data_IF_715428146706
#
_entry.id   IF_715428146706
#
_cell.length_a   1.000
_cell.length_b   1.000
_cell.length_c   1.000
_cell.angle_alpha   90.00
_cell.angle_beta   90.00
_cell.angle_gamma   90.00
#
_symmetry.space_group_name_H-M   'P 1'
#
loop_
_entity.id
_entity.type
_entity.pdbx_description
1 polymer ?
#
# COMPACT_ATOMS: atom_id res chain seq x y z
N UNK A 1 -13.98 12.69 4.10
CA UNK A 1 -13.03 13.19 3.81
C UNK A 1 -12.22 12.12 2.95
N UNK A 2 -13.01 12.25 1.90
CA UNK A 2 -11.66 11.31 0.79
C UNK A 2 -10.31 12.06 1.07
N UNK A 3 -9.50 10.64 1.38
CA UNK A 3 -7.90 11.10 1.66
C UNK A 3 -7.33 10.79 -0.28
N UNK A 4 -6.24 11.85 -0.84
CA UNK A 4 -6.39 11.25 -1.95
C UNK A 4 -5.26 10.17 -1.94
N UNK A 5 -5.88 9.26 -2.55
CA UNK A 5 -4.84 7.74 -3.03
C UNK A 5 -3.25 8.25 -3.11
N UNK A 6 -2.57 9.61 -3.52
CA UNK A 6 -1.94 9.49 -4.16
C UNK A 6 -0.61 10.16 -2.43
N UNK A 7 -1.19 10.60 -1.49
CA UNK A 7 -0.94 10.97 0.02
C UNK A 7 -0.65 9.71 0.58
N UNK A 8 -1.41 8.89 0.46
CA UNK A 8 -1.14 6.84 0.97
C UNK A 8 0.12 6.26 0.21
N UNK A 9 0.06 6.97 -1.43
CA UNK A 9 1.36 5.88 -1.98
C UNK A 9 2.49 6.52 -1.35
N UNK A 10 2.71 7.89 -1.22
CA UNK A 10 3.94 8.79 -0.87
C UNK A 10 4.64 8.33 0.55
N UNK A 11 3.48 8.09 1.71
CA UNK A 11 3.51 7.69 3.05
C UNK A 11 3.53 6.03 2.61
N UNK A 12 3.33 5.20 1.80
CA UNK A 12 4.05 4.14 1.53
C UNK A 12 5.68 4.02 1.37
N UNK A 13 5.96 4.73 -0.02
CA UNK A 13 7.27 5.10 -0.12
C UNK A 13 8.12 5.20 0.98
N UNK A 14 7.78 6.51 1.48
CA UNK A 14 8.73 6.91 2.34
C UNK A 14 9.30 5.79 3.66
N UNK A 15 7.95 5.13 3.95
CA UNK A 15 8.40 3.68 4.88
C UNK A 15 8.96 3.03 4.35
N UNK A 16 8.72 2.54 3.41
CA UNK A 16 9.71 1.34 2.63
C UNK A 16 10.68 1.72 2.11
N UNK A 17 11.31 3.32 2.01
CA UNK A 17 12.58 3.49 1.94
C UNK A 17 13.10 3.82 3.27
N UNK A 18 12.81 4.13 4.30
CA UNK A 18 13.25 4.18 5.74
C UNK A 18 13.81 2.54 5.92
N UNK A 19 12.77 1.77 5.80
CA UNK A 19 13.14 0.34 6.20
C UNK A 19 13.91 -0.56 5.01
N UNK A 20 14.08 -0.35 4.37
CA UNK A 20 14.75 -0.73 3.30
C UNK A 20 14.46 -1.75 2.42
N UNK A 21 12.71 -1.73 2.45
CA UNK A 21 11.78 -2.83 1.92
C UNK A 21 12.09 -3.17 0.20
N UNK A 22 12.47 -4.04 -0.06
CA UNK A 22 12.67 -4.32 -1.96
C UNK A 22 11.09 -4.43 -2.58
N UNK A 23 10.32 -5.31 -1.61
CA UNK A 23 9.01 -5.60 -1.97
C UNK A 23 8.37 -6.05 -1.39
N UNK A 24 7.00 -5.05 -0.61
CA UNK A 24 5.66 -5.27 -0.28
C UNK A 24 4.09 -5.21 -0.94
N UNK A 25 3.63 -6.09 -0.25
CA UNK A 25 2.19 -6.11 -0.40
C UNK A 25 1.55 -5.50 0.76
N UNK A 26 1.19 -4.25 1.14
CA UNK A 26 0.44 -2.94 1.94
C UNK A 26 -1.01 -3.31 1.88
N UNK A 27 -1.66 -3.49 2.69
CA UNK A 27 -3.27 -2.39 3.41
C UNK A 27 -3.12 -1.69 3.73
N UNK A 28 -3.87 -0.19 3.67
CA UNK A 28 -3.62 0.94 3.87
C UNK A 28 -5.55 1.17 4.68
N UNK A 29 -5.49 1.59 5.62
CA UNK A 29 -6.55 1.68 6.04
C UNK A 29 -7.23 2.84 5.21
N UNK A 30 -7.74 3.24 4.61
CA UNK A 30 -8.79 4.45 3.91
C UNK A 30 -9.11 5.40 5.08
N UNK A 31 -9.31 5.25 6.44
CA UNK A 31 -10.13 5.92 7.79
C UNK A 31 -8.80 6.19 8.92
N UNK A 32 -8.00 5.27 8.80
CA UNK A 32 -6.92 5.40 10.04
C UNK A 32 -5.78 5.91 9.40
N UNK A 33 -5.59 5.24 7.92
CA UNK A 33 -4.10 5.93 7.47
C UNK A 33 -3.11 4.30 7.98
N UNK A 34 -3.27 3.79 8.57
CA UNK A 34 -2.26 2.42 9.20
C UNK A 34 -2.20 1.46 7.86
N UNK A 35 -0.62 1.43 7.83
CA UNK A 35 -0.17 0.78 6.90
C UNK A 35 0.00 -0.86 7.64
N UNK A 36 -0.90 -1.87 6.94
CA UNK A 36 -0.97 -3.16 7.43
C UNK A 36 -0.47 -3.80 6.25
N UNK A 37 0.13 -4.82 6.62
CA UNK A 37 0.62 -6.50 6.11
C UNK A 37 -0.99 -7.46 5.90
N UNK A 38 -1.52 -7.24 5.16
CA UNK A 38 -2.38 -8.12 4.96
C UNK A 38 -1.85 -9.95 5.06
N UNK A 39 -2.43 -10.83 6.21
CA UNK A 39 -2.20 -12.24 5.80
C UNK A 39 -2.36 -12.57 4.63
N UNK A 40 -3.52 -12.41 4.06
CA UNK A 40 -3.73 -12.88 2.49
C UNK A 40 -4.26 -11.51 1.62
N UNK A 41 -3.87 -11.41 0.54
CA UNK A 41 -4.69 -11.05 -0.52
C UNK A 41 -5.99 -10.71 -0.96
N UNK A 42 -7.03 -11.91 -0.79
CA UNK A 42 -8.16 -12.07 -0.81
C UNK A 42 -8.73 -11.34 0.16
N UNK A 43 -8.52 -11.40 1.68
CA UNK A 43 -8.69 -10.76 2.45
C UNK A 43 -8.51 -9.63 2.85
N UNK A 44 -7.70 -8.92 2.03
CA UNK A 44 -7.75 -7.54 2.04
C UNK A 44 -8.22 -7.02 1.29
N UNK A 45 -8.60 -7.50 -0.13
CA UNK A 45 -9.61 -7.07 -1.18
C UNK A 45 -11.06 -7.51 -1.00
N UNK A 46 -11.11 -7.65 -0.27
CA UNK A 46 -12.64 -7.81 0.76
C UNK A 46 -13.08 -7.11 1.18
N UNK A 47 -11.65 -6.28 2.14
CA UNK A 47 -12.07 -5.52 3.24
C UNK A 47 -12.57 -3.86 2.49
N UNK A 48 -13.72 -3.16 1.71
CA UNK A 48 -13.76 -2.16 1.10
C UNK A 48 -12.93 -0.71 2.16
N UNK A 49 -12.81 -1.00 2.93
CA UNK A 49 -12.38 0.00 3.50
C UNK A 49 -10.59 0.08 3.54
N UNK A 50 -10.25 -1.10 3.18
CA UNK A 50 -8.60 -0.80 2.89
C UNK A 50 -8.22 -0.67 1.34
N UNK A 51 -7.30 0.28 1.00
CA UNK A 51 -6.38 0.22 -0.07
C UNK A 51 -5.50 -0.65 -0.24
N UNK A 52 -5.74 -1.90 -1.63
CA UNK A 52 -4.78 -3.06 -1.21
C UNK A 52 -3.72 -2.45 -2.75
N UNK A 53 -2.44 -2.56 -2.08
CA UNK A 53 -1.60 -2.24 -3.11
C UNK A 53 0.03 -3.09 -3.06
N UNK A 54 0.66 -3.24 -3.52
CA UNK A 54 2.01 -3.97 -4.39
C UNK A 54 3.26 -2.18 -3.87
N UNK A 55 4.23 -1.96 -2.93
CA UNK A 55 4.89 -1.18 -3.08
C UNK A 55 6.26 -2.46 -3.88
N UNK A 56 7.14 -1.58 -4.82
CA UNK A 56 8.31 -2.29 -4.91
C UNK A 56 9.17 -1.33 -5.79
N UNK A 57 10.63 -1.59 -5.07
CA UNK A 57 11.94 -0.72 -5.32
C UNK A 57 12.34 -1.42 -6.97
N UNK A 58 11.88 -0.27 -8.06
CA UNK A 58 12.53 -0.69 -9.77
C UNK A 58 14.11 0.40 -9.37
N UNK A 59 14.78 -0.30 -9.63
CA UNK A 59 15.95 0.79 -9.97
C UNK A 59 16.42 1.39 -8.51
N UNK A 60 16.28 2.92 -8.37
CA UNK A 60 16.94 3.96 -7.30
C UNK A 60 14.94 4.45 -7.25
N UNK A 61 14.17 4.14 -7.16
CA UNK A 61 12.57 4.50 -7.43
C UNK A 61 11.84 3.19 -6.88
N UNK A 62 10.96 3.67 -6.17
CA UNK A 62 9.74 2.40 -5.73
C UNK A 62 8.46 3.22 -6.30
N UNK A 63 7.59 1.80 -7.02
CA UNK A 63 6.51 1.85 -7.62
C UNK A 63 5.44 1.68 -6.82
N UNK A 64 4.50 1.76 -6.67
CA UNK A 64 3.41 1.52 -6.13
C UNK A 64 1.97 1.17 -7.03
N UNK A 65 1.68 0.48 -7.08
CA UNK A 65 0.66 -0.15 -8.07
C UNK A 65 -0.38 -0.61 -7.20
N UNK A 66 -1.48 -0.36 -7.14
CA UNK A 66 -3.01 -0.75 -6.63
C UNK A 66 -3.65 -1.63 -7.19
N UNK A 67 -3.64 -3.03 -6.31
CA UNK A 67 -4.83 -4.07 -6.75
C UNK A 67 -5.76 -3.80 -6.86
N UNK A 68 -6.46 -3.36 -8.12
CA UNK A 68 -7.90 -3.57 -7.91
C UNK A 68 -8.23 -4.78 -8.46
N UNK A 69 -9.00 -5.50 -8.00
CA UNK A 69 -9.62 -6.53 -8.10
C UNK A 69 -10.16 -7.02 -9.67
N UNK A 70 -9.37 -7.93 -10.67
CA UNK A 70 -10.12 -8.09 -11.69
C UNK A 70 -11.37 -9.22 -11.89
#
# INVERSE_FOLDING_TARGET
MEYAVEELKSALIEKCESEGILYAMVAVDRRTKEIILPDTLQGALQHPEYFVCTCRKVKESYIVEEITKV
#
